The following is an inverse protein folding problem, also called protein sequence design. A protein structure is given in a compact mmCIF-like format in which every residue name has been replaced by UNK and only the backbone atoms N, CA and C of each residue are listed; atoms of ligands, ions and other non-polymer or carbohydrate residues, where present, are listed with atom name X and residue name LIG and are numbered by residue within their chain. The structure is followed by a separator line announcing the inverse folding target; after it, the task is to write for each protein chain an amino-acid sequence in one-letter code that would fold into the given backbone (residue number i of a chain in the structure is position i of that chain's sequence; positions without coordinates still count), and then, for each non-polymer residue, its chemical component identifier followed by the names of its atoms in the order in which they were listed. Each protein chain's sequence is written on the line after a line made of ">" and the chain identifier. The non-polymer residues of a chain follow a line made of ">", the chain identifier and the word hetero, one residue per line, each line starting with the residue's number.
data_IF_047080132435
#
_entry.id   IF_047080132435
#
_cell.length_a   1.000
_cell.length_b   1.000
_cell.length_c   1.000
_cell.angle_alpha   90.00
_cell.angle_beta   90.00
_cell.angle_gamma   90.00
#
_symmetry.space_group_name_H-M   'P 1'
#
loop_
_entity.id
_entity.type
_entity.pdbx_description
1 polymer ?
#
# COMPACT_ATOMS: atom_id res chain seq x y z
N UNK A 1 -4.18 -17.22 -68.38
CA UNK A 1 -5.17 -16.51 -67.27
C UNK A 1 -5.48 -18.01 -66.43
N UNK A 2 -5.78 -19.16 -66.77
CA UNK A 2 -5.85 -20.17 -65.72
C UNK A 2 -5.30 -20.16 -64.65
N UNK A 3 -3.36 -20.30 -64.59
CA UNK A 3 -2.57 -21.08 -64.42
C UNK A 3 -2.62 -19.32 -63.04
N UNK A 4 -2.54 -18.07 -63.47
CA UNK A 4 -2.72 -17.40 -61.98
C UNK A 4 -4.45 -17.37 -61.33
N UNK A 5 -4.99 -18.03 -62.02
CA UNK A 5 -6.49 -18.10 -60.89
C UNK A 5 -6.13 -19.29 -59.98
N UNK A 6 -5.68 -20.36 -60.40
CA UNK A 6 -5.24 -21.07 -59.48
C UNK A 6 -4.21 -20.88 -58.37
N UNK A 7 -3.55 -20.12 -58.93
CA UNK A 7 -2.60 -19.42 -57.65
C UNK A 7 -2.96 -18.76 -56.87
N UNK A 8 -3.78 -17.78 -57.31
CA UNK A 8 -4.89 -16.94 -56.44
C UNK A 8 -6.07 -17.54 -55.50
N UNK A 9 -6.20 -18.85 -55.82
CA UNK A 9 -7.28 -19.51 -55.05
C UNK A 9 -5.90 -20.46 -54.05
N UNK A 10 -5.07 -20.76 -54.35
CA UNK A 10 -3.59 -21.54 -53.18
C UNK A 10 -3.56 -20.43 -52.18
N UNK A 11 -2.79 -19.19 -52.96
CA UNK A 11 -2.76 -18.06 -51.47
C UNK A 11 -3.94 -17.70 -50.93
N UNK A 12 -5.35 -17.49 -51.02
CA UNK A 12 -6.58 -16.83 -50.17
C UNK A 12 -7.03 -18.71 -48.88
N UNK A 13 -6.45 -19.62 -49.72
CA UNK A 13 -6.27 -21.14 -48.86
C UNK A 13 -5.54 -20.78 -47.92
N UNK A 14 -4.10 -20.12 -47.99
CA UNK A 14 -3.07 -20.07 -46.61
C UNK A 14 -3.67 -19.22 -46.44
N UNK A 15 -4.60 -18.28 -46.15
CA UNK A 15 -5.06 -17.17 -45.28
C UNK A 15 -6.26 -17.66 -44.61
N UNK A 16 -6.67 -18.44 -45.16
CA UNK A 16 -7.83 -19.01 -44.07
C UNK A 16 -7.49 -20.09 -43.50
N UNK A 17 -6.31 -20.28 -43.27
CA UNK A 17 -5.52 -21.61 -41.98
C UNK A 17 -5.04 -20.66 -40.96
N UNK A 18 -5.09 -19.98 -40.49
CA UNK A 18 -4.25 -18.90 -39.83
C UNK A 18 -5.28 -17.94 -38.84
N UNK A 19 -6.87 -18.26 -38.95
CA UNK A 19 -7.54 -18.09 -37.38
C UNK A 19 -7.99 -19.03 -36.51
N UNK A 20 -7.08 -19.74 -35.95
CA UNK A 20 -6.84 -20.47 -34.78
C UNK A 20 -6.11 -19.36 -34.01
N UNK A 21 -6.69 -18.63 -33.54
CA UNK A 21 -6.11 -17.13 -32.69
C UNK A 21 -6.11 -18.38 -31.63
N UNK A 22 -5.04 -18.73 -31.18
CA UNK A 22 -4.72 -18.64 -30.16
C UNK A 22 -5.52 -18.11 -28.88
N UNK A 23 -6.66 -19.07 -28.32
CA UNK A 23 -7.57 -18.07 -27.67
C UNK A 23 -6.41 -18.24 -26.08
N UNK A 24 -5.43 -17.10 -26.21
CA UNK A 24 -4.88 -16.94 -24.75
C UNK A 24 -5.70 -17.27 -23.77
N UNK A 25 -5.84 -18.74 -22.76
CA UNK A 25 -6.18 -18.76 -21.89
C UNK A 25 -5.84 -17.70 -20.84
N UNK A 26 -6.52 -16.67 -20.42
CA UNK A 26 -6.20 -15.79 -19.57
C UNK A 26 -5.74 -16.75 -18.09
N UNK A 27 -4.78 -16.11 -17.71
CA UNK A 27 -4.30 -17.07 -16.18
C UNK A 27 -4.94 -16.25 -14.51
N UNK A 28 -5.34 -16.65 -14.02
CA UNK A 28 -5.41 -15.51 -12.66
C UNK A 28 -4.90 -16.68 -11.61
N UNK A 29 -4.93 -15.84 -10.44
CA UNK A 29 -3.77 -15.93 -9.09
C UNK A 29 -5.80 -15.54 -8.27
N UNK A 30 -5.40 -17.05 -7.54
CA UNK A 30 -6.36 -16.79 -5.90
C UNK A 30 -5.57 -16.09 -5.15
N UNK A 31 -6.48 -14.98 -5.04
CA UNK A 31 -6.37 -13.61 -3.81
C UNK A 31 -6.84 -14.20 -2.42
N UNK A 32 -8.02 -14.76 -2.49
CA UNK A 32 -8.66 -15.10 -0.95
C UNK A 32 -7.40 -16.27 -0.39
N UNK A 33 -7.52 -16.43 0.95
CA UNK A 33 -6.77 -17.27 1.71
C UNK A 33 -7.28 -18.42 1.19
N UNK A 34 -8.39 -18.67 1.19
CA UNK A 34 -9.46 -20.11 0.87
C UNK A 34 -10.56 -19.76 0.34
N UNK A 35 -10.37 -20.41 -1.36
CA UNK A 35 -11.34 -20.39 -1.76
C UNK A 35 -11.73 -21.81 -2.12
N UNK A 36 -13.31 -21.97 -2.77
CA UNK A 36 -13.60 -23.19 -3.45
C UNK A 36 -14.01 -22.87 -5.42
N UNK A 37 -13.54 -24.30 -5.70
CA UNK A 37 -13.80 -24.63 -7.03
C UNK A 37 -14.83 -24.82 -6.68
N UNK A 38 -15.96 -24.86 -7.80
CA UNK A 38 -17.41 -25.25 -7.58
C UNK A 38 -17.85 -26.12 -8.78
N UNK A 39 -18.97 -27.14 -8.94
CA UNK A 39 -19.30 -27.51 -9.80
C UNK A 39 -20.46 -26.51 -10.65
N UNK A 40 -20.83 -25.87 -10.16
CA UNK A 40 -21.74 -24.76 -10.73
C UNK A 40 -21.83 -23.28 -9.78
N UNK A 41 -22.29 -22.52 -10.45
CA UNK A 41 -22.53 -21.45 -9.89
C UNK A 41 -23.73 -21.27 -8.58
N UNK A 42 -24.51 -22.47 -8.78
CA UNK A 42 -25.75 -22.67 -7.78
C UNK A 42 -25.20 -22.18 -6.15
N UNK A 43 -25.88 -22.33 -5.41
CA UNK A 43 -26.05 -21.67 -3.77
C UNK A 43 -25.54 -23.72 -3.15
N UNK A 44 -26.25 -24.18 -4.13
CA UNK A 44 -25.98 -25.77 -3.50
C UNK A 44 -25.23 -26.16 -4.40
N UNK A 45 -24.15 -26.12 -5.26
CA UNK A 45 -23.28 -26.81 -5.96
C UNK A 45 -22.26 -27.59 -5.03
N UNK A 46 -22.00 -28.64 -5.13
CA UNK A 46 -20.93 -29.45 -4.50
C UNK A 46 -19.30 -28.29 -4.61
N UNK A 47 -18.80 -28.53 -3.83
CA UNK A 47 -17.36 -28.07 -3.94
C UNK A 47 -16.41 -29.58 -4.55
N UNK A 48 -15.74 -29.26 -5.60
CA UNK A 48 -15.02 -29.73 -6.12
C UNK A 48 -13.43 -29.91 -5.63
N UNK A 49 -12.65 -28.75 -5.55
CA UNK A 49 -11.32 -28.34 -5.08
C UNK A 49 -11.54 -27.24 -3.94
N UNK A 50 -10.39 -27.15 -3.18
CA UNK A 50 -9.91 -26.26 -2.29
C UNK A 50 -8.76 -25.62 -2.97
N UNK A 51 -9.06 -23.87 -3.31
CA UNK A 51 -7.74 -23.19 -3.66
C UNK A 51 -7.23 -22.58 -2.63
N UNK A 52 -6.31 -22.16 -2.28
CA UNK A 52 -5.47 -21.13 -1.65
C UNK A 52 -5.11 -19.73 -2.27
N UNK A 53 -4.36 -18.99 -1.66
CA UNK A 53 -4.08 -18.03 -1.82
C UNK A 53 -2.56 -17.82 -2.70
N UNK A 54 -2.62 -17.68 -3.81
CA UNK A 54 -0.99 -18.00 -4.52
C UNK A 54 -1.37 -19.13 -5.47
N UNK A 55 -2.35 -19.68 -5.94
CA UNK A 55 -2.36 -21.17 -6.52
C UNK A 55 -2.86 -20.33 -7.92
N UNK A 56 -2.63 -21.04 -8.75
CA UNK A 56 -2.56 -20.27 -10.34
C UNK A 56 -3.58 -20.99 -10.84
N UNK A 57 -4.74 -20.23 -11.53
CA UNK A 57 -5.94 -21.34 -12.70
C UNK A 57 -5.82 -20.25 -14.02
N UNK A 58 -6.53 -21.41 -14.62
CA UNK A 58 -6.88 -20.87 -16.30
C UNK A 58 -7.73 -20.29 -15.77
N UNK A 59 -8.13 -19.42 -17.20
CA UNK A 59 -9.49 -18.81 -16.83
C UNK A 59 -10.22 -19.17 -18.45
N UNK A 60 -11.32 -20.07 -18.37
CA UNK A 60 -11.81 -20.53 -19.08
C UNK A 60 -12.97 -19.78 -19.99
N UNK A 61 -13.85 -19.20 -18.78
CA UNK A 61 -15.15 -18.53 -19.15
C UNK A 61 -15.44 -17.84 -18.50
N UNK A 62 -16.41 -16.64 -18.13
CA UNK A 62 -16.71 -15.52 -17.18
C UNK A 62 -18.32 -15.85 -17.38
N UNK A 63 -18.97 -15.62 -16.20
CA UNK A 63 -20.65 -15.34 -16.33
C UNK A 63 -20.86 -14.85 -15.52
N UNK A 64 -22.35 -13.33 -15.48
CA UNK A 64 -22.49 -12.73 -14.25
C UNK A 64 -24.04 -13.56 -14.03
N UNK A 65 -24.11 -13.89 -12.43
CA UNK A 65 -25.11 -14.56 -11.72
C UNK A 65 -25.69 -13.60 -10.66
N UNK A 66 -27.35 -13.61 -10.98
CA UNK A 66 -28.16 -12.28 -9.93
C UNK A 66 -27.52 -13.00 -8.63
N UNK A 67 -27.00 -11.91 -7.47
CA UNK A 67 -26.88 -12.62 -6.22
C UNK A 67 -28.09 -13.20 -5.61
N UNK A 68 -28.29 -14.17 -5.01
CA UNK A 68 -29.27 -14.96 -3.83
C UNK A 68 -30.07 -13.94 -3.40
N UNK A 69 -29.30 -13.06 -2.28
CA UNK A 69 -29.83 -12.21 -1.71
C UNK A 69 -30.56 -10.46 -1.93
N UNK A 70 -29.69 -10.62 -3.15
CA UNK A 70 -29.97 -9.32 -3.86
C UNK A 70 -30.14 -9.22 -5.49
N UNK A 71 -31.54 -9.54 -6.25
CA UNK A 71 -31.68 -9.43 -7.17
C UNK A 71 -31.35 -8.30 -8.40
N UNK A 72 -31.12 -6.96 -7.48
CA UNK A 72 -30.53 -5.81 -8.23
C UNK A 72 -28.76 -6.40 -8.44
N UNK A 73 -28.11 -7.04 -7.85
CA UNK A 73 -26.62 -7.23 -7.44
C UNK A 73 -26.39 -8.45 -8.84
N UNK A 74 -25.58 -8.38 -8.88
CA UNK A 74 -24.83 -9.66 -10.20
C UNK A 74 -22.77 -10.08 -9.64
N UNK A 75 -23.40 -11.34 -9.22
CA UNK A 75 -21.80 -11.71 -8.93
C UNK A 75 -21.36 -12.70 -10.06
N UNK A 76 -20.00 -11.97 -10.46
CA UNK A 76 -19.17 -11.96 -11.91
C UNK A 76 -18.83 -13.78 -11.11
N UNK A 77 -18.63 -14.84 -11.89
CA UNK A 77 -18.22 -16.00 -11.87
C UNK A 77 -17.18 -16.31 -12.72
N UNK A 78 -16.26 -17.08 -12.69
CA UNK A 78 -14.96 -17.71 -13.34
C UNK A 78 -15.12 -18.85 -13.71
N UNK A 79 -15.29 -19.55 -14.40
CA UNK A 79 -15.11 -21.24 -15.05
C UNK A 79 -13.99 -20.94 -14.83
N UNK A 80 -12.81 -22.07 -14.12
CA UNK A 80 -11.54 -22.30 -14.20
C UNK A 80 -10.98 -23.85 -14.33
N UNK A 81 -10.24 -23.85 -14.60
CA UNK A 81 -8.95 -25.12 -14.43
C UNK A 81 -7.64 -24.76 -13.70
N UNK A 82 -7.48 -25.43 -12.80
CA UNK A 82 -6.83 -25.66 -11.53
C UNK A 82 -5.84 -26.57 -12.08
N UNK A 83 -4.65 -25.97 -11.29
CA UNK A 83 -3.45 -26.93 -11.83
C UNK A 83 -2.64 -27.97 -10.44
N UNK A 84 -3.95 -28.66 -10.41
CA UNK A 84 -3.55 -29.45 -9.88
C UNK A 84 -3.62 -31.19 -10.22
N UNK A 85 -3.25 -32.54 -9.97
CA UNK A 85 -2.76 -33.67 -10.26
C UNK A 85 -4.49 -33.55 -11.28
N UNK A 86 -5.53 -33.73 -10.80
CA UNK A 86 -6.36 -33.95 -11.54
C UNK A 86 -7.20 -33.22 -12.73
N UNK A 87 -6.27 -31.89 -12.42
CA UNK A 87 -6.88 -31.27 -13.63
C UNK A 87 -8.37 -30.18 -13.36
N UNK A 88 -8.60 -30.21 -12.17
CA UNK A 88 -10.02 -29.78 -11.66
C UNK A 88 -10.63 -28.97 -12.53
N UNK A 89 -12.09 -28.76 -13.05
CA UNK A 89 -12.32 -27.79 -13.59
C UNK A 89 -13.60 -27.57 -13.50
N UNK A 90 -13.98 -25.99 -12.70
CA UNK A 90 -14.99 -26.08 -12.21
C UNK A 90 -15.64 -23.77 -11.81
N UNK A 91 -16.27 -23.90 -11.04
CA UNK A 91 -16.46 -22.35 -10.93
C UNK A 91 -16.17 -21.42 -9.72
N UNK A 92 -15.33 -20.81 -9.43
CA UNK A 92 -14.86 -19.57 -8.66
C UNK A 92 -15.50 -18.49 -8.72
N UNK A 93 -15.95 -17.88 -7.50
CA UNK A 93 -16.63 -16.20 -7.72
C UNK A 93 -14.55 -15.53 -8.11
N UNK A 94 -15.33 -14.68 -9.20
CA UNK A 94 -14.50 -13.54 -9.38
C UNK A 94 -13.46 -12.83 -8.75
N UNK A 95 -14.03 -12.29 -7.40
CA UNK A 95 -13.59 -11.55 -6.71
C UNK A 95 -12.77 -12.21 -5.34
N UNK A 96 -12.47 -14.04 -5.98
CA UNK A 96 -11.28 -14.34 -5.26
C UNK A 96 -9.80 -14.78 -6.37
N UNK A 97 -9.99 -14.40 -7.50
CA UNK A 97 -9.20 -14.26 -8.34
C UNK A 97 -8.31 -13.10 -8.96
N UNK A 98 -7.44 -12.41 -9.02
CA UNK A 98 -7.01 -11.67 -9.39
C UNK A 98 -6.18 -12.29 -11.10
N UNK A 99 -6.69 -11.15 -12.33
CA UNK A 99 -6.35 -11.44 -13.50
C UNK A 99 -5.29 -11.36 -13.24
N UNK A 100 -4.04 -12.01 -14.34
CA UNK A 100 -2.94 -11.87 -14.80
C UNK A 100 -2.77 -10.42 -14.86
N UNK A 101 -3.33 -9.61 -15.99
CA UNK A 101 -3.12 -8.12 -16.28
C UNK A 101 -3.26 -7.71 -15.03
N UNK A 102 -3.98 -7.71 -14.19
CA UNK A 102 -3.98 -6.97 -13.31
C UNK A 102 -2.35 -7.23 -12.02
N UNK A 103 -2.29 -8.73 -12.12
CA UNK A 103 -0.81 -8.69 -11.44
C UNK A 103 0.50 -8.26 -12.09
N UNK A 104 0.08 -7.90 -13.32
CA UNK A 104 0.98 -7.80 -13.86
C UNK A 104 1.53 -6.61 -14.10
N UNK A 105 0.35 -5.65 -13.67
CA UNK A 105 0.02 -4.07 -13.50
C UNK A 105 0.67 -3.71 -12.01
N UNK A 106 0.68 -5.06 -11.16
CA UNK A 106 0.60 -4.54 -9.93
C UNK A 106 2.22 -4.87 -9.56
N UNK A 107 2.98 -5.95 -10.24
CA UNK A 107 4.41 -5.90 -10.63
C UNK A 107 5.36 -4.85 -11.38
N UNK A 108 4.37 -4.48 -12.26
CA UNK A 108 5.05 -2.63 -13.22
C UNK A 108 4.99 -1.76 -11.63
N UNK A 109 3.63 -1.81 -11.00
CA UNK A 109 3.83 -0.48 -9.94
C UNK A 109 4.89 -0.64 -8.52
N UNK A 110 5.34 -2.21 -8.76
CA UNK A 110 6.52 -2.52 -7.52
C UNK A 110 8.45 -2.34 -7.87
N UNK A 111 8.04 -2.72 -9.27
CA UNK A 111 9.14 -2.29 -9.97
C UNK A 111 9.66 -0.86 -10.01
N UNK A 112 8.46 0.09 -10.25
CA UNK A 112 8.56 1.62 -10.05
C UNK A 112 9.94 1.93 -9.17
N UNK A 113 9.45 1.40 -8.00
CA UNK A 113 10.22 1.45 -7.09
C UNK A 113 10.43 0.86 -5.82
N UNK A 114 11.47 -0.57 -7.18
CA UNK A 114 12.55 -1.42 -6.70
C UNK A 114 13.52 -1.16 -5.98
N UNK A 115 14.27 -0.06 -6.06
CA UNK A 115 15.28 0.78 -5.49
C UNK A 115 14.90 2.02 -3.66
N UNK A 116 13.48 1.81 -3.96
CA UNK A 116 13.02 2.77 -2.76
C UNK A 116 12.98 1.57 -1.92
N UNK A 117 13.71 2.21 -0.29
CA UNK A 117 13.44 1.79 1.09
C UNK A 117 12.60 1.87 1.63
N UNK A 118 11.81 0.93 2.99
CA UNK A 118 10.35 0.96 3.50
C UNK A 118 10.77 2.72 4.32
N UNK A 119 9.71 3.83 3.97
CA UNK A 119 9.93 4.70 4.36
C UNK A 119 8.68 4.76 5.78
N UNK A 120 8.16 3.90 6.02
CA UNK A 120 7.14 3.44 7.19
C UNK A 120 6.86 1.82 7.09
N UNK A 121 6.11 1.59 8.18
CA UNK A 121 5.42 0.12 8.25
C UNK A 121 3.66 0.83 8.59
N UNK A 122 2.93 0.09 8.51
CA UNK A 122 2.00 0.02 8.11
C UNK A 122 1.19 -1.14 8.60
N UNK A 123 -0.26 -0.71 9.17
CA UNK A 123 -1.01 -2.23 9.55
C UNK A 123 -2.91 -1.28 8.87
N UNK A 124 -3.72 -2.16 8.47
CA UNK A 124 -4.88 -1.80 8.43
C UNK A 124 -5.76 -2.23 9.72
N UNK A 125 -6.40 -0.77 9.90
CA UNK A 125 -7.79 -0.84 11.11
C UNK A 125 -8.31 -1.45 10.94
N UNK A 126 -9.16 -1.47 9.39
CA UNK A 126 -10.15 -2.55 9.18
C UNK A 126 -9.95 -2.70 7.81
N UNK A 127 -10.38 -4.05 7.21
CA UNK A 127 -10.63 -4.68 5.56
C UNK A 127 -10.51 -3.24 4.73
N UNK A 128 -9.71 -3.29 3.85
CA UNK A 128 -9.70 -2.24 2.64
C UNK A 128 -9.44 -3.17 1.33
N UNK A 129 -9.65 -2.05 0.61
CA UNK A 129 -9.53 -2.33 -1.01
C UNK A 129 -7.50 -2.18 -1.08
N UNK A 130 -6.94 -2.55 -1.98
CA UNK A 130 -6.13 -2.45 -2.66
C UNK A 130 -6.22 -2.44 -4.34
N UNK A 131 -5.42 -1.21 -4.19
CA UNK A 131 -5.75 -0.86 -5.73
C UNK A 131 -4.79 -0.48 -6.46
N UNK A 132 -4.66 -0.53 -8.08
CA UNK A 132 -3.29 0.00 -8.40
C UNK A 132 -3.13 1.90 -8.65
N UNK A 133 -4.56 2.28 -8.56
CA UNK A 133 -4.22 3.59 -8.59
C UNK A 133 -4.71 4.04 -6.75
N UNK A 134 -4.34 5.67 -6.59
CA UNK A 134 -4.66 6.29 -5.59
C UNK A 134 -6.49 7.04 -6.35
N UNK A 135 -7.07 6.31 -6.04
CA UNK A 135 -8.47 6.70 -6.77
C UNK A 135 -9.68 5.62 -6.20
N UNK A 136 -10.80 6.41 -5.71
CA UNK A 136 -11.77 5.48 -5.36
C UNK A 136 -13.00 5.78 -5.94
N UNK A 137 -13.02 6.70 -6.81
CA UNK A 137 -14.12 7.34 -7.85
C UNK A 137 -14.90 6.21 -8.30
N UNK A 138 -14.21 4.87 -8.87
CA UNK A 138 -14.83 3.69 -9.34
C UNK A 138 -13.92 2.19 -8.41
N UNK A 139 -14.91 1.28 -9.26
CA UNK A 139 -14.57 -0.01 -8.25
C UNK A 139 -12.92 -0.54 -9.41
N UNK A 140 -12.96 -0.45 -10.86
CA UNK A 140 -12.37 -0.55 -11.95
C UNK A 140 -10.58 -1.41 -11.32
N UNK A 141 -10.32 0.00 -10.21
CA UNK A 141 -8.87 -0.52 -10.37
C UNK A 141 -8.55 -1.30 -8.85
N UNK A 142 -9.60 -1.65 -8.26
CA UNK A 142 -9.68 -2.68 -7.35
C UNK A 142 -8.81 -3.75 -7.85
N UNK A 143 -7.92 -4.57 -6.98
CA UNK A 143 -6.87 -5.72 -7.31
C UNK A 143 -6.92 -6.74 -6.24
N UNK A 144 -7.57 -6.44 -4.71
CA UNK A 144 -8.02 -7.60 -4.13
C UNK A 144 -8.88 -6.83 -2.67
N UNK A 145 -9.27 -7.32 -1.58
CA UNK A 145 -9.88 -6.71 -0.41
C UNK A 145 -8.76 -7.45 0.49
N UNK A 146 -8.15 -6.69 0.98
CA UNK A 146 -6.87 -7.06 2.37
C UNK A 146 -7.69 -6.69 3.65
N UNK A 147 -7.46 -7.73 4.52
CA UNK A 147 -8.02 -8.38 5.82
C UNK A 147 -7.63 -7.13 6.78
N UNK A 148 -8.41 -6.76 8.01
CA UNK A 148 -8.23 -6.00 8.61
C UNK A 148 -6.65 -6.85 9.55
N UNK A 149 -5.90 -6.00 10.40
CA UNK A 149 -4.92 -5.96 10.83
C UNK A 149 -3.39 -6.97 9.70
N UNK A 150 -3.69 -6.59 8.10
CA UNK A 150 -2.83 -6.91 7.48
C UNK A 150 -1.79 -5.80 7.43
N UNK A 151 -0.38 -5.90 7.38
CA UNK A 151 0.96 -5.45 7.63
C UNK A 151 1.23 -5.14 6.07
N UNK A 152 2.07 -4.28 6.18
CA UNK A 152 2.56 -3.75 5.00
C UNK A 152 3.84 -2.62 5.17
N UNK A 153 5.00 -2.74 4.04
CA UNK A 153 5.65 -1.57 4.22
C UNK A 153 5.44 -0.39 3.20
N UNK A 154 5.54 0.91 3.39
CA UNK A 154 4.68 1.77 3.23
C UNK A 154 5.56 2.46 2.43
N UNK A 155 5.99 2.92 1.14
CA UNK A 155 6.88 3.40 0.00
C UNK A 155 6.94 5.00 -0.44
N UNK A 156 5.68 5.53 -0.32
CA UNK A 156 5.54 6.23 -0.56
C UNK A 156 4.03 7.19 0.06
N UNK A 157 3.98 8.19 -0.38
CA UNK A 157 2.02 8.71 -0.63
C UNK A 157 2.12 10.01 -0.84
N UNK A 158 0.62 10.10 -1.10
CA UNK A 158 0.39 11.46 -2.05
C UNK A 158 -1.23 11.79 -1.72
N UNK A 159 -1.53 12.82 -1.76
CA UNK A 159 -2.89 13.70 -2.17
C UNK A 159 -3.34 13.43 -2.73
N UNK A 160 -5.04 13.39 -2.96
CA UNK A 160 -5.31 13.58 -4.10
C UNK A 160 -6.92 14.10 -3.66
N UNK A 161 -7.14 14.67 -4.38
CA UNK A 161 -8.81 15.45 -3.97
C UNK A 161 -9.95 14.30 -3.99
N UNK A 162 -10.70 14.62 -2.83
CA UNK A 162 -11.89 13.67 -2.82
C UNK A 162 -13.07 14.03 -3.77
N UNK A 163 -13.14 12.30 -4.11
CA UNK A 163 -14.53 12.25 -5.30
C UNK A 163 -15.35 12.98 -4.37
N UNK A 164 -16.44 13.72 -6.07
CA UNK A 164 -17.73 14.29 -5.47
C UNK A 164 -18.74 13.67 -5.16
N UNK A 165 -18.82 11.69 -5.66
CA UNK A 165 -19.97 11.20 -5.80
C UNK A 165 -19.71 10.42 -4.18
N UNK A 166 -21.03 10.50 -3.36
CA UNK A 166 -20.94 9.80 -2.83
C UNK A 166 -20.80 8.20 -2.58
N UNK A 167 -21.19 7.59 -4.06
CA UNK A 167 -21.89 6.37 -4.28
C UNK A 167 -20.35 5.67 -3.95
N UNK A 168 -19.30 5.85 -3.92
CA UNK A 168 -17.78 5.24 -4.34
C UNK A 168 -17.35 5.28 -2.51
N UNK A 169 -17.93 5.85 -1.58
CA UNK A 169 -17.70 6.42 -0.22
C UNK A 169 -17.44 4.58 0.72
N UNK A 170 -18.64 3.78 0.05
CA UNK A 170 -18.56 2.98 1.25
C UNK A 170 -18.05 1.41 1.00
N UNK A 171 -17.41 1.11 -0.09
CA UNK A 171 -16.47 0.05 -0.35
C UNK A 171 -15.41 0.13 0.50
N UNK A 172 -14.86 0.98 0.79
CA UNK A 172 -13.63 0.96 1.62
C UNK A 172 -13.95 1.08 3.54
N UNK A 173 -14.94 1.40 3.49
CA UNK A 173 -15.58 1.65 4.98
C UNK A 173 -15.92 0.27 5.27
N UNK A 174 -16.03 -0.69 6.31
CA UNK A 174 -16.50 -1.74 6.92
C UNK A 174 -17.49 -1.39 7.65
N UNK A 175 -18.69 -2.17 7.03
CA UNK A 175 -20.02 -2.04 7.77
C UNK A 175 -20.16 -2.01 9.32
N UNK A 176 -20.78 -0.77 9.48
CA UNK A 176 -20.84 -1.10 11.22
C UNK A 176 -21.50 -2.01 11.60
N UNK A 177 -21.26 -2.60 12.32
CA UNK A 177 -22.11 -4.01 12.64
C UNK A 177 -23.33 -3.40 13.32
N UNK A 178 -24.48 -3.79 13.19
CA UNK A 178 -25.45 -3.65 13.40
C UNK A 178 -25.90 -3.42 15.23
N UNK A 179 -25.46 -2.83 16.07
CA UNK A 179 -26.23 -2.91 17.25
C UNK A 179 -28.01 -2.41 17.11
N UNK A 180 -28.46 -3.11 16.49
CA UNK A 180 -30.43 -2.80 16.66
C UNK A 180 -30.59 -2.87 18.21
N UNK A 181 -30.70 -1.59 18.94
CA UNK A 181 -31.73 -1.25 19.80
C UNK A 181 -32.45 -0.48 19.41
N UNK A 182 -33.82 -0.78 19.71
CA UNK A 182 -35.10 -0.30 19.43
C UNK A 182 -35.09 0.81 20.52
N UNK A 183 -35.40 2.07 20.46
CA UNK A 183 -35.79 2.85 21.21
C UNK A 183 -35.50 3.84 22.40
N UNK A 184 -34.50 5.15 21.65
CA UNK A 184 -34.48 6.25 22.56
C UNK A 184 -34.62 7.84 21.81
N UNK A 185 -35.26 8.29 22.45
CA UNK A 185 -36.21 9.03 21.78
C UNK A 185 -34.97 10.31 21.21
N UNK A 186 -34.72 11.02 20.27
CA UNK A 186 -34.38 12.36 19.56
C UNK A 186 -34.35 13.01 20.94
N UNK A 187 -33.73 13.63 21.25
CA UNK A 187 -33.14 15.16 22.42
C UNK A 187 -32.05 15.68 21.16
N UNK A 188 -32.99 16.69 20.46
CA UNK A 188 -32.32 17.71 19.95
C UNK A 188 -31.13 18.60 21.02
N UNK A 189 -29.91 18.54 21.49
CA UNK A 189 -28.62 19.41 21.64
C UNK A 189 -27.96 19.44 20.49
N UNK A 190 -28.46 20.22 19.94
CA UNK A 190 -27.58 21.48 19.12
C UNK A 190 -26.24 22.34 20.38
N UNK A 191 -25.17 21.43 20.71
CA UNK A 191 -24.24 22.07 21.17
C UNK A 191 -23.37 22.40 19.43
N UNK A 192 -22.90 23.32 19.74
CA UNK A 192 -21.99 24.08 18.68
C UNK A 192 -20.28 23.43 18.97
N UNK A 193 -20.34 21.99 18.56
CA UNK A 193 -18.77 21.77 17.95
C UNK A 193 -18.24 22.51 17.33
N UNK A 194 -17.09 23.19 17.52
CA UNK A 194 -16.49 24.03 16.25
C UNK A 194 -16.16 23.02 14.84
N UNK A 195 -16.66 23.74 14.21
CA UNK A 195 -16.96 23.05 13.21
C UNK A 195 -15.44 22.66 12.55
N UNK A 196 -14.80 21.21 12.47
CA UNK A 196 -13.77 21.16 12.00
C UNK A 196 -13.47 21.33 10.29
N UNK A 197 -12.59 22.31 10.00
CA UNK A 197 -12.63 22.52 8.35
C UNK A 197 -12.84 20.81 7.85
N UNK A 198 -13.45 21.03 6.64
CA UNK A 198 -14.05 19.94 5.84
C UNK A 198 -12.45 19.10 5.38
N UNK A 199 -12.07 18.64 5.32
CA UNK A 199 -10.65 17.97 4.44
C UNK A 199 -11.22 17.39 3.20
N UNK A 200 -10.29 18.70 2.15
CA UNK A 200 -10.71 18.76 0.51
C UNK A 200 -10.02 17.38 0.03
N UNK A 201 -8.86 16.90 0.63
CA UNK A 201 -8.23 15.87 -0.15
C UNK A 201 -7.93 14.56 0.62
N UNK A 202 -7.22 13.40 0.12
CA UNK A 202 -7.37 12.04 0.77
C UNK A 202 -6.15 12.04 1.04
N UNK A 203 -5.04 11.18 2.09
CA UNK A 203 -4.20 10.79 1.64
C UNK A 203 -4.31 9.17 1.66
N UNK A 204 -2.89 8.91 0.68
CA UNK A 204 -3.46 7.55 -0.21
C UNK A 204 -1.49 7.11 0.10
N UNK A 205 -1.67 5.87 0.67
CA UNK A 205 0.07 5.18 0.83
C UNK A 205 0.29 4.10 0.05
N UNK A 206 1.37 4.42 -0.95
CA UNK A 206 1.91 3.39 -1.68
C UNK A 206 2.16 1.77 -0.91
N UNK A 207 1.87 0.90 -0.97
CA UNK A 207 2.57 -0.25 -0.39
C UNK A 207 2.98 -1.19 -1.24
N UNK A 208 4.26 -1.71 -0.34
CA UNK A 208 5.08 -3.04 -0.60
C UNK A 208 4.06 -4.50 0.55
N UNK A 209 3.67 -5.23 -0.09
CA UNK A 209 3.40 -5.96 0.10
C UNK A 209 3.98 -7.55 0.26
N UNK A 210 3.84 -8.01 1.49
CA UNK A 210 4.75 -9.60 1.66
C UNK A 210 3.80 -10.45 1.00
N UNK A 211 4.55 -11.99 0.18
CA UNK A 211 3.56 -12.70 -0.49
C UNK A 211 2.65 -13.50 0.40
N UNK A 212 2.62 -13.39 1.51
CA UNK A 212 1.50 -14.04 2.33
C UNK A 212 0.14 -13.29 2.90
N UNK A 213 0.43 -11.93 2.46
CA UNK A 213 -0.71 -11.17 2.48
C UNK A 213 -1.16 -11.02 1.18
N UNK A 214 -0.45 -10.82 0.09
CA UNK A 214 -1.37 -10.64 -1.09
C UNK A 214 -0.31 -10.85 -2.16
N UNK A 215 -0.62 -11.63 -3.19
CA UNK A 215 0.01 -12.05 -4.98
C UNK A 215 0.37 -10.88 -5.29
N UNK A 216 -0.12 -9.95 -5.53
CA UNK A 216 0.42 -8.83 -5.28
C UNK A 216 1.38 -7.77 -4.65
N UNK A 217 2.29 -7.63 -5.38
CA UNK A 217 3.51 -6.95 -4.58
C UNK A 217 3.49 -5.88 -4.02
N UNK A 218 2.66 -5.03 -4.44
CA UNK A 218 2.79 -3.26 -5.01
C UNK A 218 1.12 -3.05 -5.01
N UNK A 219 0.96 -2.04 -3.91
CA UNK A 219 -0.62 -1.11 -4.74
C UNK A 219 -0.55 -0.26 -3.44
N UNK A 220 -1.86 0.99 -4.09
CA UNK A 220 -2.30 2.00 -3.09
C UNK A 220 -3.74 1.07 -1.81
N UNK A 221 -3.10 1.95 -0.99
CA UNK A 221 -4.28 2.13 -0.02
C UNK A 221 -4.46 3.03 0.70
N UNK A 222 -5.78 3.78 0.62
CA UNK A 222 -6.57 4.44 1.23
C UNK A 222 -6.25 4.57 2.77
N UNK A 223 -5.57 6.10 2.85
CA UNK A 223 -4.67 6.42 4.56
C UNK A 223 -5.93 6.67 5.50
N UNK A 224 -6.97 6.28 5.79
CA UNK A 224 -8.25 6.41 6.85
C UNK A 224 -7.66 4.98 7.23
N UNK A 225 -7.93 4.25 6.35
CA UNK A 225 -7.38 2.32 7.36
C UNK A 225 -6.14 2.24 7.80
N UNK A 226 -5.55 3.24 7.85
CA UNK A 226 -4.37 2.81 8.09
C UNK A 226 -3.70 2.88 9.36
N UNK A 227 -2.86 2.79 9.69
CA UNK A 227 -2.39 2.78 11.29
C UNK A 227 -0.70 2.76 11.08
N UNK A 228 -0.25 3.82 11.45
CA UNK A 228 1.47 3.70 10.99
C UNK A 228 1.71 2.82 12.33
N UNK A 229 2.24 1.66 11.69
CA UNK A 229 3.19 1.05 13.27
C UNK A 229 4.84 1.15 13.44
N UNK A 230 4.61 2.13 14.31
CA UNK A 230 6.26 3.13 14.97
C UNK A 230 6.86 1.82 16.04
N UNK A 231 7.45 1.44 15.90
CA UNK A 231 8.60 1.32 16.56
C UNK A 231 8.04 0.87 17.76
N UNK A 232 8.42 -0.33 19.00
CA UNK A 232 8.24 -0.15 20.43
C UNK A 232 9.45 0.73 21.00
N UNK A 233 10.57 0.97 20.09
CA UNK A 233 11.76 1.25 21.03
C UNK A 233 11.42 2.71 21.02
N UNK A 234 11.26 3.39 19.77
CA UNK A 234 11.15 4.99 19.63
C UNK A 234 9.77 5.71 19.85
N UNK A 235 8.76 4.93 19.85
CA UNK A 235 7.05 5.27 20.00
C UNK A 235 7.08 6.50 21.42
N UNK A 236 7.69 5.87 22.29
CA UNK A 236 7.46 7.20 23.38
C UNK A 236 8.69 8.44 23.09
N UNK A 237 9.36 8.66 22.24
CA UNK A 237 10.17 9.70 21.90
C UNK A 237 9.30 11.13 20.82
N UNK A 238 7.81 10.49 20.73
CA UNK A 238 6.79 11.56 20.14
C UNK A 238 6.52 12.89 21.52
N UNK A 239 7.28 14.20 20.76
CA UNK A 239 6.98 15.22 21.42
C UNK A 239 6.37 16.24 20.75
N UNK A 240 4.65 16.22 20.71
CA UNK A 240 4.22 17.29 20.55
C UNK A 240 4.07 17.22 18.75
N UNK A 241 4.48 16.23 17.77
CA UNK A 241 4.67 16.08 16.45
C UNK A 241 4.67 14.39 16.01
N UNK A 242 4.44 14.16 14.88
CA UNK A 242 3.41 12.92 14.45
C UNK A 242 5.06 12.72 13.72
N UNK A 243 5.40 10.98 14.06
CA UNK A 243 6.02 10.42 13.35
C UNK A 243 6.04 10.33 11.89
N UNK A 244 6.37 10.83 10.85
CA UNK A 244 5.98 10.00 9.14
C UNK A 244 6.59 9.05 8.53
N UNK A 245 7.82 9.22 9.02
CA UNK A 245 8.89 8.01 8.54
C UNK A 245 9.75 7.96 9.22
N UNK A 246 10.18 6.66 9.15
CA UNK A 246 11.63 6.26 10.21
C UNK A 246 12.26 4.84 9.02
N UNK A 247 13.50 5.32 9.31
CA UNK A 247 14.99 3.84 8.81
C UNK A 247 15.83 4.01 10.17
N UNK A 248 15.83 2.49 10.16
CA UNK A 248 17.01 2.14 11.11
C UNK A 248 18.46 2.25 10.88
N UNK A 249 19.21 3.00 11.69
CA UNK A 249 21.09 3.31 11.57
C UNK A 249 21.83 2.84 11.52
N UNK A 250 21.35 1.64 12.15
CA UNK A 250 22.52 0.53 12.56
C UNK A 250 22.36 -0.89 12.19
N UNK A 251 21.38 -1.12 11.68
CA UNK A 251 21.17 -2.16 10.49
C UNK A 251 22.27 -2.17 9.35
N UNK A 252 22.35 -3.14 8.56
CA UNK A 252 22.40 -3.10 7.13
C UNK A 252 20.96 -2.82 6.62
N UNK A 253 21.41 -1.96 5.51
CA UNK A 253 20.33 -1.31 4.87
C UNK A 253 19.33 -2.58 4.03
N UNK A 254 19.46 -3.59 4.07
CA UNK A 254 19.08 -4.80 3.35
C UNK A 254 17.97 -5.13 4.61
N UNK A 255 18.62 -5.20 5.99
CA UNK A 255 17.59 -5.07 6.65
C UNK A 255 16.52 -4.52 7.36
N UNK A 256 16.68 -3.65 7.14
CA UNK A 256 15.36 -2.55 7.33
C UNK A 256 14.01 -3.07 6.31
N UNK A 257 14.17 -3.65 5.70
CA UNK A 257 13.06 -4.57 4.70
C UNK A 257 12.38 -5.52 5.48
N UNK A 258 13.00 -5.69 6.52
CA UNK A 258 12.27 -6.73 7.30
C UNK A 258 11.36 -6.46 8.96
N UNK A 259 10.78 -5.50 8.77
CA UNK A 259 9.51 -5.62 10.02
C UNK A 259 8.31 -6.61 9.58
N UNK A 260 8.54 -7.57 8.47
CA UNK A 260 7.70 -8.78 8.67
C UNK A 260 8.36 -9.93 9.47
N UNK A 261 9.20 -9.65 10.60
CA UNK A 261 10.13 -10.90 11.18
C UNK A 261 8.85 -11.84 11.51
N UNK A 262 8.30 -13.13 10.94
CA UNK A 262 7.59 -13.88 11.19
C UNK A 262 7.52 -14.67 12.70
N UNK A 263 7.18 -13.66 13.96
CA UNK A 263 6.70 -13.82 14.82
C UNK A 263 6.33 -12.66 15.80
N UNK A 264 5.35 -13.15 16.10
CA UNK A 264 3.91 -11.92 16.39
C UNK A 264 4.50 -12.10 18.25
N UNK A 265 4.99 -10.27 17.94
CA UNK A 265 5.57 -9.96 19.01
C UNK A 265 6.48 -9.85 19.66
N UNK A 266 7.62 -9.68 18.62
CA UNK A 266 8.94 -9.76 18.70
C UNK A 266 9.19 -8.20 18.70
N UNK A 267 9.79 -7.85 20.40
CA UNK A 267 10.10 -6.48 20.74
C UNK A 267 11.28 -6.61 19.60
N UNK A 268 10.96 -5.38 19.00
CA UNK A 268 12.06 -4.75 17.95
C UNK A 268 13.21 -4.47 18.71
N UNK A 269 14.79 -5.23 18.27
CA UNK A 269 15.82 -4.45 19.11
C UNK A 269 16.22 -3.41 19.18
N UNK A 270 16.42 -2.39 20.59
CA UNK A 270 16.17 -1.07 20.11
C UNK A 270 17.72 -1.09 19.47
N UNK A 271 17.47 0.28 18.83
CA UNK A 271 18.56 1.00 18.28
C UNK A 271 18.74 2.48 17.74
N UNK A 272 19.68 2.72 16.55
CA UNK A 272 19.56 4.10 16.11
C UNK A 272 18.55 4.53 14.81
N UNK A 273 17.94 5.38 14.91
CA UNK A 273 17.22 5.93 13.96
C UNK A 273 16.88 6.93 13.29
N UNK A 274 16.74 6.74 12.65
CA UNK A 274 16.29 8.66 11.59
C UNK A 274 14.67 8.89 11.85
N UNK A 275 14.44 9.47 12.37
CA UNK A 275 12.63 10.31 12.08
C UNK A 275 12.73 10.81 11.35
N UNK A 276 11.48 11.10 10.75
CA UNK A 276 10.90 12.43 10.01
C UNK A 276 9.57 12.92 11.25
N UNK A 277 9.24 13.91 11.43
CA UNK A 277 8.80 14.67 12.18
C UNK A 277 7.49 15.93 11.17
N UNK A 278 6.59 15.65 11.58
CA UNK A 278 5.28 16.48 10.60
C UNK A 278 4.59 17.24 12.28
N UNK A 279 4.70 18.45 12.44
CA UNK A 279 3.94 19.30 13.10
C UNK A 279 1.93 18.67 12.89
N UNK A 280 1.64 18.62 13.92
CA UNK A 280 0.17 18.96 13.99
C UNK A 280 -0.94 19.57 13.12
N UNK A 281 -1.28 19.88 12.53
CA UNK A 281 -2.18 21.25 11.74
C UNK A 281 -3.54 20.78 11.90
N UNK A 282 -4.26 21.95 12.69
CA UNK A 282 -5.82 21.89 12.36
C UNK A 282 -6.37 22.42 11.21
N UNK A 283 -5.85 22.61 9.95
CA UNK A 283 -6.02 22.85 8.91
C UNK A 283 -5.97 22.23 8.23
N UNK A 284 -7.19 22.08 7.12
CA UNK A 284 -7.42 21.30 6.09
C UNK A 284 -5.60 20.43 4.66
N UNK A 285 -5.49 19.53 4.62
CA UNK A 285 -4.14 19.21 4.04
C UNK A 285 -4.39 19.72 2.73
N UNK A 286 -3.03 20.46 2.03
CA UNK A 286 -3.06 20.84 0.55
C UNK A 286 -2.48 19.26 -0.08
N UNK A 287 -2.74 19.62 -1.49
CA UNK A 287 -2.00 18.94 -1.75
C UNK A 287 -0.51 18.88 -2.44
N UNK A 288 0.15 20.27 -2.32
CA UNK A 288 1.26 20.21 -2.01
C UNK A 288 1.87 20.96 -0.76
N UNK A 289 1.29 20.16 0.29
CA UNK A 289 1.92 20.33 1.94
C UNK A 289 3.14 19.59 1.91
N UNK A 290 4.23 19.96 2.27
CA UNK A 290 5.41 18.90 2.91
C UNK A 290 5.33 17.89 3.72
N UNK A 291 5.91 17.27 3.24
CA UNK A 291 5.65 15.13 4.11
C UNK A 291 6.20 15.75 5.35
N UNK A 292 7.30 16.30 5.56
CA UNK A 292 7.72 16.27 6.97
C UNK A 292 8.60 17.50 7.53
N UNK A 293 8.24 18.27 8.92
CA UNK A 293 8.89 19.57 8.35
C UNK A 293 9.90 19.20 9.50
N UNK A 294 10.53 18.07 10.14
CA UNK A 294 11.63 18.25 11.29
C UNK A 294 12.14 16.92 10.87
N UNK A 295 13.60 16.74 11.31
CA UNK A 295 14.41 15.54 11.38
C UNK A 295 14.59 15.31 12.88
N UNK A 296 14.90 14.26 13.42
CA UNK A 296 15.31 13.53 14.38
C UNK A 296 15.55 12.40 14.59
N UNK A 297 16.95 12.87 14.34
CA UNK A 297 17.97 11.05 14.98
C UNK A 297 18.32 11.19 16.10
N UNK A 298 17.55 9.68 16.67
CA UNK A 298 17.95 9.13 17.79
C UNK A 298 19.23 8.19 17.62
N UNK A 299 20.07 8.38 18.59
CA UNK A 299 21.17 7.73 18.40
C UNK A 299 20.92 6.30 20.13
N UNK A 300 21.80 5.29 20.06
CA UNK A 300 21.08 4.21 21.05
C UNK A 300 23.08 3.74 21.36
N UNK A 301 22.59 4.05 22.83
CA UNK A 301 23.90 3.69 23.86
C UNK A 301 23.78 2.37 24.20
N UNK A 302 24.46 1.59 23.81
CA UNK A 302 24.20 0.56 23.84
C UNK A 302 25.03 -0.37 25.54
N UNK A 303 25.65 0.70 26.03
CA UNK A 303 25.97 0.51 27.55
C UNK A 303 25.14 0.81 28.66
N UNK A 304 24.61 1.99 28.31
CA UNK A 304 23.49 2.51 29.28
C UNK A 304 21.80 1.60 28.90
N UNK A 305 21.81 1.20 27.62
CA UNK A 305 20.43 0.64 27.62
C UNK A 305 19.68 1.86 26.99
N UNK A 306 20.05 3.09 26.45
CA UNK A 306 18.97 4.43 26.49
C UNK A 306 19.49 5.01 25.19
N UNK A 307 18.26 5.57 24.54
CA UNK A 307 18.28 6.31 23.50
C UNK A 307 18.82 7.52 24.40
N UNK A 308 19.24 8.37 23.00
CA UNK A 308 19.66 9.83 23.41
C UNK A 308 19.47 10.62 22.06
N UNK A 309 19.43 11.94 21.70
CA UNK A 309 19.14 12.96 20.80
C UNK A 309 20.27 13.01 20.22
N UNK A 310 20.80 12.47 19.12
CA UNK A 310 22.11 12.39 17.82
C UNK A 310 22.27 14.14 17.30
N UNK A 311 20.53 14.19 17.08
CA UNK A 311 20.59 15.24 15.94
C UNK A 311 19.01 15.60 16.33
N UNK A 312 18.15 17.14 16.32
CA UNK A 312 17.29 17.50 15.62
C UNK A 312 17.32 18.94 15.28
N UNK A 313 16.83 18.88 14.18
CA UNK A 313 16.78 20.13 12.80
C UNK A 313 15.55 21.01 13.44
N UNK A 314 16.57 22.62 13.51
CA UNK A 314 15.34 23.60 12.79
C UNK A 314 13.98 22.91 11.86
N UNK A 315 13.00 23.86 11.86
CA UNK A 315 12.02 23.64 11.11
C UNK A 315 12.25 23.65 9.74
N UNK A 316 11.73 22.85 8.95
CA UNK A 316 11.90 22.73 7.41
C UNK A 316 10.98 22.09 6.34
N UNK A 317 11.30 22.17 5.30
CA UNK A 317 10.09 22.00 4.72
C UNK A 317 10.85 20.46 3.72
N UNK A 318 10.13 19.60 3.91
CA UNK A 318 10.84 18.21 3.30
C UNK A 318 9.94 17.13 2.88
N UNK A 319 10.27 16.37 1.82
CA UNK A 319 9.62 15.04 0.60
C UNK A 319 10.51 14.13 0.76
N UNK A 320 9.70 13.23 0.95
CA UNK A 320 9.57 11.81 0.66
C UNK A 320 10.18 11.45 -0.46
N UNK A 321 11.14 10.37 -0.77
CA UNK A 321 11.57 9.35 0.17
C UNK A 321 12.97 10.11 0.76
N UNK A 322 13.12 9.15 1.74
CA UNK A 322 14.24 9.41 2.41
C UNK A 322 15.13 8.31 2.14
N UNK A 323 16.24 8.51 2.09
CA UNK A 323 17.13 7.36 1.75
C UNK A 323 18.36 7.63 2.98
N UNK A 324 18.56 6.34 3.34
CA UNK A 324 19.75 5.93 4.17
C UNK A 324 20.79 5.01 3.42
N UNK A 325 22.03 5.27 3.56
CA UNK A 325 23.44 5.04 2.32
C UNK A 325 24.33 5.07 3.14
N UNK A 326 25.62 4.25 2.60
CA UNK A 326 26.56 3.59 3.21
C UNK A 326 26.98 2.17 4.39
N UNK A 327 27.96 1.76 4.91
CA UNK A 327 27.76 1.09 5.16
C UNK A 327 28.23 1.04 6.68
N UNK A 328 27.92 0.68 7.75
CA UNK A 328 29.07 0.16 9.05
C UNK A 328 29.00 1.83 9.94
N UNK A 329 30.76 2.77 9.91
CA UNK A 329 30.77 4.01 10.36
C UNK A 329 30.96 4.95 9.16
N UNK A 330 30.44 4.68 7.82
CA UNK A 330 30.75 5.78 6.42
C UNK A 330 28.78 5.70 6.15
N UNK A 331 28.33 5.59 7.35
CA UNK A 331 26.71 5.66 6.43
C UNK A 331 26.16 7.22 6.40
N UNK A 332 25.20 7.44 5.59
CA UNK A 332 24.82 8.87 5.64
C UNK A 332 23.20 8.88 5.18
N UNK A 333 22.66 9.89 4.92
CA UNK A 333 21.26 10.10 4.70
C UNK A 333 20.79 10.98 3.68
N UNK A 334 20.12 10.98 2.63
CA UNK A 334 19.42 12.03 2.14
C UNK A 334 18.26 12.55 2.27
N UNK A 335 17.92 13.24 1.77
CA UNK A 335 16.63 13.79 2.50
C UNK A 335 16.18 15.00 0.73
N UNK A 336 15.24 15.18 0.17
CA UNK A 336 14.68 15.99 -0.22
C UNK A 336 14.18 17.28 0.24
N UNK A 337 15.41 18.19 0.39
CA UNK A 337 14.25 19.32 0.77
C UNK A 337 14.20 20.46 0.17
N UNK A 338 12.95 21.49 0.20
CA UNK A 338 12.94 22.94 -0.40
C UNK A 338 13.95 23.97 0.10
N UNK A 339 14.48 25.18 -0.59
CA UNK A 339 14.96 25.84 0.10
C UNK A 339 14.18 27.46 0.31
N UNK A 340 14.62 28.06 0.90
CA UNK A 340 14.03 29.35 0.39
C UNK A 340 13.39 30.19 -0.78
N UNK A 341 14.39 29.78 -1.02
CA UNK A 341 14.15 30.17 -3.11
C UNK A 341 12.89 29.22 -3.56
N UNK A 342 12.35 28.50 -3.21
CA UNK A 342 11.31 26.75 -3.31
C UNK A 342 11.82 25.68 -3.68
N UNK A 343 13.16 26.19 -4.51
CA UNK A 343 14.08 25.34 -5.25
C UNK A 343 13.70 23.62 -4.13
N UNK A 344 13.68 22.42 -5.18
CA UNK A 344 14.21 21.29 -4.27
C UNK A 344 15.45 20.97 -4.62
N UNK A 345 16.07 20.28 -3.08
CA UNK A 345 17.41 19.73 -3.37
C UNK A 345 17.63 18.91 -2.54
N UNK A 346 18.24 18.12 -3.41
CA UNK A 346 18.69 16.43 -2.18
C UNK A 346 19.83 17.29 -1.32
N UNK A 347 19.91 16.77 -0.03
CA UNK A 347 21.01 17.52 0.97
C UNK A 347 21.00 16.53 1.47
N UNK A 348 22.65 15.69 1.92
CA UNK A 348 23.09 14.90 2.34
C UNK A 348 23.71 15.53 3.50
N UNK A 349 23.25 14.44 4.95
CA UNK A 349 23.48 14.00 5.79
C UNK A 349 24.48 12.75 6.31
N UNK A 350 26.04 13.49 6.94
CA UNK A 350 26.94 12.31 7.48
C UNK A 350 26.27 11.98 8.43
N UNK A 351 26.34 10.51 9.12
CA UNK A 351 26.43 9.94 10.30
C UNK A 351 28.29 9.61 10.46
N UNK A 352 28.54 10.04 12.03
CA UNK A 352 29.84 9.58 12.40
C UNK A 352 29.97 9.07 13.66
N UNK A 353 31.01 8.40 14.40
CA UNK A 353 30.93 8.31 15.97
C UNK A 353 32.05 9.12 16.43
N UNK A 354 31.35 9.74 17.46
CA UNK A 354 32.83 10.27 18.16
C UNK A 354 34.09 9.73 18.98
N UNK A 355 34.97 10.00 19.68
CA UNK A 355 35.62 9.54 20.33
C UNK A 355 34.89 8.26 21.38
N UNK A 356 34.15 8.48 21.56
CA UNK A 356 33.59 8.02 23.11
C UNK A 356 32.46 6.88 22.22
N UNK A 357 32.19 6.79 21.11
CA UNK A 357 31.35 6.42 19.97
C UNK A 357 30.08 6.43 20.29
N UNK A 358 30.23 7.86 20.34
CA UNK A 358 28.56 8.36 20.55
C UNK A 358 28.15 8.69 18.91
N UNK A 359 26.66 8.23 18.78
CA UNK A 359 26.44 8.53 16.94
C UNK A 359 26.42 10.18 16.98
N UNK A 360 26.85 11.04 16.26
CA UNK A 360 26.87 12.32 15.68
C UNK A 360 26.18 12.23 14.03
N UNK A 361 25.67 13.70 14.14
CA UNK A 361 25.37 13.90 12.71
C UNK A 361 26.23 15.32 12.07
N UNK A 362 26.64 15.20 10.70
CA UNK A 362 27.53 16.33 10.42
C UNK A 362 26.22 16.95 9.48
N UNK A 363 25.34 18.41 9.79
CA UNK A 363 24.01 18.82 9.29
C UNK A 363 25.12 19.44 7.78
N UNK A 364 24.52 20.01 6.76
CA UNK A 364 24.96 20.91 5.88
C UNK A 364 24.13 21.98 6.89
N UNK A 365 24.75 23.30 6.47
CA UNK A 365 24.23 24.83 6.81
C UNK A 365 22.70 24.52 6.08
N UNK A 366 21.39 24.22 6.80
CA UNK A 366 20.62 24.60 5.95
C UNK A 366 19.23 25.85 6.81
N UNK A 367 19.59 26.94 6.31
CA UNK A 367 19.27 28.00 6.85
C UNK A 367 17.68 27.38 7.35
N UNK A 368 17.95 27.71 8.84
CA UNK A 368 16.47 27.80 9.13
C UNK A 368 15.00 28.66 8.61
N UNK A 369 13.99 27.95 8.69
CA UNK A 369 12.91 28.61 7.95
C UNK A 369 12.10 29.71 8.79
N UNK A 370 11.87 30.31 8.45
CA UNK A 370 11.79 31.73 9.07
C UNK A 370 9.82 31.46 9.79
N UNK A 371 9.75 31.62 11.04
CA UNK A 371 8.11 31.31 11.26
C UNK A 371 7.44 32.43 10.99
N UNK A 372 6.51 32.69 10.22
CA UNK A 372 5.88 33.81 9.77
C UNK A 372 4.66 34.05 10.70
N UNK A 373 5.20 34.70 11.97
CA UNK A 373 3.97 34.81 12.73
C UNK A 373 2.70 35.83 12.01
N UNK A 374 2.01 34.80 12.15
CA UNK A 374 0.10 35.48 11.52
C UNK A 374 -0.12 36.00 13.18
#
# INVERSE_FOLDING_TARGET
>A
MRQVKLLLIFLALIFAGCSTLAQRSSTGVVVARRAQIRSSTAVVAADLLQVNRGDVVDILESTDVPDPNDNTRKERWLRVKAHDEDTTEGWIEARNVMLDDVLEAAKKLAAEDANVTAQASGQLRASSNLRLTADRSGNDNIMMRLDSGSTFDIISWKRVPKPKSSESIETDVAPKAGSAQPGARSSNRQGDEPNEPEETNELWYKVRLPPEISPAPAGWIYGKQVELAVPSDIIFYRTGREFVAWQRLDGDPKDNNSSTEKDGGRESKPGSWLILEKSSSNQPHSLDEPDFDRIYVLGYDKRSQEHYTAYRSPDLTGYLPAKVEGRGDDKSFVLRLQDESGAMKDTQYSLYKDARGVLKVNAPNVAPRERRRK
#
